data_IF_013505085580
#
_entry.id   IF_013505085580
#
_cell.length_a   1.000
_cell.length_b   1.000
_cell.length_c   1.000
_cell.angle_alpha   90.00
_cell.angle_beta   90.00
_cell.angle_gamma   90.00
#
_symmetry.space_group_name_H-M   'P 1'
#
loop_
_entity.id
_entity.type
_entity.pdbx_description
1 polymer ?
#
# COMPACT_ATOMS: atom_id res chain seq x y z
N UNK A 1 -8.77 -11.04 -16.88
CA UNK A 1 -9.11 -9.69 -16.48
C UNK A 1 -9.86 -11.07 -15.20
N UNK A 2 -9.90 -10.50 -13.72
CA UNK A 2 -10.27 -11.13 -13.19
C UNK A 2 -11.50 -10.44 -12.21
N UNK A 3 -12.97 -11.12 -12.35
CA UNK A 3 -13.61 -10.88 -11.89
C UNK A 3 -13.73 -10.18 -10.30
N UNK A 4 -15.19 -9.38 -10.15
CA UNK A 4 -15.36 -8.88 -8.65
C UNK A 4 -14.58 -9.66 -7.48
N UNK A 5 -15.14 -10.98 -7.59
CA UNK A 5 -14.87 -12.27 -6.35
C UNK A 5 -13.70 -12.50 -6.19
N UNK A 6 -13.35 -12.86 -7.03
CA UNK A 6 -11.86 -13.25 -7.62
C UNK A 6 -10.91 -12.27 -7.33
N UNK A 7 -10.85 -10.47 -7.01
CA UNK A 7 -10.20 -9.74 -6.70
C UNK A 7 -10.65 -9.70 -5.25
N UNK A 8 -11.60 -10.02 -4.91
CA UNK A 8 -11.84 -9.60 -3.71
C UNK A 8 -10.81 -10.91 -2.38
N UNK A 9 -11.30 -12.20 -3.25
CA UNK A 9 -10.66 -12.88 -2.41
C UNK A 9 -8.86 -12.77 -2.38
N UNK A 10 -8.39 -12.54 -4.04
CA UNK A 10 -6.55 -12.40 -3.77
C UNK A 10 -6.57 -10.92 -2.55
N UNK A 11 -7.44 -9.86 -2.82
CA UNK A 11 -6.95 -9.01 -1.83
C UNK A 11 -7.18 -9.63 -0.38
N UNK A 12 -8.19 -10.04 0.04
CA UNK A 12 -8.16 -10.68 1.73
C UNK A 12 -7.38 -11.65 2.01
N UNK A 13 -6.65 -12.53 1.45
CA UNK A 13 -5.48 -13.13 1.25
C UNK A 13 -4.03 -12.46 1.64
N UNK A 14 -4.12 -11.26 0.78
CA UNK A 14 -2.82 -10.42 1.29
C UNK A 14 -3.43 -9.82 2.03
N UNK A 15 -4.00 -9.00 2.40
CA UNK A 15 -4.78 -8.49 4.00
C UNK A 15 -4.41 -9.46 5.37
N UNK A 16 -5.03 -10.71 4.85
CA UNK A 16 -4.63 -11.17 5.96
C UNK A 16 -3.46 -11.71 6.51
N UNK A 17 -2.64 -12.19 5.24
CA UNK A 17 -1.41 -12.09 5.24
C UNK A 17 -0.12 -10.93 6.24
N UNK A 18 -0.86 -9.54 5.68
CA UNK A 18 -0.06 -8.83 6.94
C UNK A 18 -0.73 -7.96 7.93
N UNK A 19 -2.22 -8.44 8.43
CA UNK A 19 -2.70 -8.56 9.66
C UNK A 19 -1.52 -9.56 10.59
N UNK A 20 -1.27 -10.44 10.21
CA UNK A 20 -0.25 -11.07 10.54
C UNK A 20 0.74 -10.77 10.92
N UNK A 21 1.57 -9.43 10.07
CA UNK A 21 2.72 -9.37 9.97
C UNK A 21 3.33 -7.75 11.19
N UNK A 22 3.32 -7.70 12.09
CA UNK A 22 3.65 -6.38 12.62
C UNK A 22 4.36 -5.38 11.56
N UNK A 23 4.24 -3.83 12.07
CA UNK A 23 5.14 -2.51 11.31
C UNK A 23 6.92 -2.98 11.35
N UNK A 24 7.60 -2.84 10.14
CA UNK A 24 8.81 -3.33 10.36
C UNK A 24 9.54 -2.67 9.69
N UNK A 25 10.43 -1.90 9.44
CA UNK A 25 11.36 -1.32 8.71
C UNK A 25 12.52 -3.07 8.33
N UNK A 26 12.78 -3.65 8.82
CA UNK A 26 13.58 -5.25 9.00
C UNK A 26 13.30 -5.91 8.59
N UNK A 27 11.75 -6.08 8.94
CA UNK A 27 11.10 -7.37 9.05
C UNK A 27 9.87 -7.46 7.49
N UNK A 28 10.21 -6.60 6.38
CA UNK A 28 9.28 -6.18 5.14
C UNK A 28 7.68 -5.98 5.39
N UNK A 29 7.09 -5.61 7.25
CA UNK A 29 6.26 -5.00 7.09
C UNK A 29 5.90 -3.87 7.38
N UNK A 30 5.98 -3.30 6.02
CA UNK A 30 5.58 -1.62 5.71
C UNK A 30 4.65 -1.70 4.30
N UNK A 31 4.18 -0.22 4.47
CA UNK A 31 3.07 0.09 3.59
C UNK A 31 3.47 -0.36 2.15
N UNK A 32 4.99 -0.44 1.60
CA UNK A 32 4.97 -0.44 0.20
C UNK A 32 5.83 -1.97 0.08
N UNK A 33 5.89 -2.71 0.61
CA UNK A 33 5.53 -4.34 0.92
C UNK A 33 4.20 -4.54 0.78
N UNK A 34 3.26 -4.61 1.19
CA UNK A 34 2.00 -4.37 1.00
C UNK A 34 1.54 -3.94 -0.39
N UNK A 35 1.66 -3.05 -0.28
CA UNK A 35 1.46 -2.68 -1.61
C UNK A 35 1.67 -3.29 -2.99
N UNK A 36 3.09 -3.93 -3.16
CA UNK A 36 3.66 -4.45 -4.08
C UNK A 36 3.15 -6.01 -4.05
N UNK A 37 2.71 -6.63 -3.03
CA UNK A 37 2.17 -8.15 -2.52
C UNK A 37 0.70 -7.89 -3.43
N UNK A 38 0.06 -7.06 -3.10
CA UNK A 38 -1.36 -6.49 -3.78
C UNK A 38 -1.20 -6.08 -5.07
N UNK A 39 -0.10 -5.43 -5.57
CA UNK A 39 -0.04 -5.50 -7.28
C UNK A 39 0.64 -6.62 -7.62
N UNK A 40 0.84 -7.72 -7.03
CA UNK A 40 1.07 -9.15 -7.49
C UNK A 40 -0.02 -9.92 -7.73
N UNK A 41 -0.34 -10.03 -6.58
CA UNK A 41 -1.68 -10.27 -5.99
C UNK A 41 -2.80 -10.10 -7.18
N UNK A 42 -2.90 -9.03 -7.86
CA UNK A 42 -3.85 -8.57 -8.32
C UNK A 42 -3.29 -8.58 -10.49
N UNK A 43 -2.23 -9.48 -10.39
CA UNK A 43 -1.49 -9.67 -11.58
C UNK A 43 -0.56 -8.62 -12.05
N UNK A 44 -0.16 -7.24 -11.63
CA UNK A 44 0.98 -6.70 -11.59
C UNK A 44 2.18 -7.19 -11.38
N UNK A 45 3.50 -6.73 -12.51
CA UNK A 45 4.56 -6.52 -12.13
C UNK A 45 5.48 -5.73 -11.94
N UNK A 46 5.56 -5.08 -10.14
CA UNK A 46 5.95 -4.22 -9.57
C UNK A 46 7.50 -4.55 -9.77
N UNK A 47 8.73 -3.75 -9.36
CA UNK A 47 10.28 -4.01 -9.52
C UNK A 47 9.94 -4.48 -7.67
N UNK A 48 11.49 -5.01 -7.92
CA UNK A 48 11.61 -5.80 -6.66
C UNK A 48 11.92 -4.27 -5.66
N UNK A 49 11.87 -4.39 -4.38
CA UNK A 49 11.60 -3.75 -3.08
C UNK A 49 13.47 -3.66 -2.87
N UNK A 50 14.43 -2.77 -3.04
CA UNK A 50 15.53 -3.09 -2.23
C UNK A 50 15.30 -2.74 -0.42
N UNK A 51 16.05 -3.72 0.02
CA UNK A 51 16.37 -3.85 1.54
C UNK A 51 16.53 -2.19 2.13
N UNK A 52 15.76 -2.22 3.29
CA UNK A 52 16.24 -1.41 3.82
C UNK A 52 16.02 -1.33 5.17
N UNK A 53 16.16 -0.61 6.45
CA UNK A 53 15.92 -1.47 7.73
C UNK A 53 15.74 -0.10 8.36
N UNK A 54 15.39 1.38 7.82
CA UNK A 54 15.03 2.28 8.76
C UNK A 54 14.01 3.40 7.68
N UNK A 55 13.60 4.65 8.07
CA UNK A 55 12.42 5.32 7.42
C UNK A 55 13.42 6.09 6.69
N UNK A 56 14.76 6.79 7.19
CA UNK A 56 15.80 7.61 6.47
C UNK A 56 16.14 6.17 4.92
N UNK A 57 16.72 4.99 5.32
CA UNK A 57 17.18 4.24 4.52
C UNK A 57 15.63 4.13 3.30
N UNK A 58 14.90 3.79 3.52
CA UNK A 58 13.56 3.37 2.62
C UNK A 58 13.17 5.13 1.80
N UNK A 59 13.72 6.56 2.38
CA UNK A 59 13.53 7.39 1.37
C UNK A 59 14.62 7.52 0.66
N UNK A 60 15.91 7.31 0.96
CA UNK A 60 16.83 7.10 -0.34
C UNK A 60 16.76 5.97 -1.08
N UNK A 61 15.88 5.10 -0.84
CA UNK A 61 15.72 3.95 -1.73
C UNK A 61 14.77 4.71 -2.89
N UNK A 62 13.44 5.15 -2.09
CA UNK A 62 13.01 5.66 -3.41
C UNK A 62 13.52 7.00 -4.23
N UNK A 63 14.14 7.47 -3.56
CA UNK A 63 15.42 8.54 -4.22
C UNK A 63 15.82 8.12 -5.44
N UNK A 64 16.46 6.68 -5.16
CA UNK A 64 16.90 6.41 -6.24
C UNK A 64 16.03 5.37 -7.39
N UNK A 65 14.61 5.48 -7.33
CA UNK A 65 14.18 5.57 -8.10
C UNK A 65 13.37 6.62 -9.18
N UNK A 66 14.15 7.59 -8.84
CA UNK A 66 13.88 8.79 -9.45
C UNK A 66 12.80 9.25 -9.00
N UNK A 67 12.07 9.14 -8.23
CA UNK A 67 10.50 9.83 -8.02
C UNK A 67 10.88 10.35 -5.98
N UNK A 68 10.13 11.59 -6.12
CA UNK A 68 10.26 12.80 -4.70
C UNK A 68 9.38 12.26 -3.68
N UNK A 69 8.44 11.26 -3.81
CA UNK A 69 7.30 10.78 -3.22
C UNK A 69 6.20 9.56 -3.50
N UNK A 70 6.34 9.29 -3.04
CA UNK A 70 5.44 7.90 -3.07
C UNK A 70 4.03 8.12 -4.52
N UNK A 71 3.52 8.64 -4.45
CA UNK A 71 2.56 9.58 -5.25
C UNK A 71 3.23 9.22 -6.99
N UNK A 72 4.31 10.26 -6.77
CA UNK A 72 5.40 9.61 -7.97
C UNK A 72 5.79 8.65 -8.72
N UNK A 73 6.20 7.98 -7.52
CA UNK A 73 5.96 6.19 -7.68
C UNK A 73 5.07 5.55 -8.34
N UNK A 74 3.76 6.07 -7.71
CA UNK A 74 2.69 5.12 -7.65
C UNK A 74 2.01 5.46 -9.53
N UNK A 75 2.17 6.91 -9.44
CA UNK A 75 2.04 7.66 -10.88
C UNK A 75 2.85 6.76 -12.11
N UNK A 76 4.05 6.97 -11.71
CA UNK A 76 4.68 5.92 -12.78
C UNK A 76 4.47 4.39 -13.10
N UNK A 77 3.86 3.67 -12.50
CA UNK A 77 3.42 2.57 -12.69
C UNK A 77 1.94 2.06 -12.94
N UNK A 78 1.51 2.73 -12.61
CA UNK A 78 -0.67 2.33 -12.46
C UNK A 78 -1.09 3.43 -12.65
N UNK A 79 -2.41 3.41 -13.38
CA UNK A 79 -3.41 4.53 -13.92
C UNK A 79 -4.06 5.07 -12.66
N UNK A 80 -3.89 6.35 -12.28
CA UNK A 80 -4.24 7.14 -11.11
C UNK A 80 -6.01 7.38 -11.46
N UNK A 81 -6.92 6.98 -9.98
CA UNK A 81 -8.14 7.03 -10.84
C UNK A 81 -8.77 8.02 -9.35
N UNK A 82 -9.99 9.01 -9.49
CA UNK A 82 -10.56 9.56 -8.10
C UNK A 82 -10.90 8.26 -7.07
N UNK A 83 -10.69 8.67 -5.96
CA UNK A 83 -10.67 7.46 -4.67
C UNK A 83 -12.10 7.03 -4.52
N UNK A 84 -13.17 8.24 -4.86
CA UNK A 84 -14.42 7.46 -4.71
C UNK A 84 -15.15 6.12 -6.14
N UNK A 85 -14.23 6.05 -6.92
CA UNK A 85 -14.17 5.34 -8.42
C UNK A 85 -13.23 4.00 -7.49
N UNK A 86 -12.58 3.61 -6.33
CA UNK A 86 -11.82 2.42 -6.08
C UNK A 86 -12.59 0.92 -6.19
N UNK A 87 -11.97 0.20 -6.66
CA UNK A 87 -13.14 -0.84 -6.59
C UNK A 87 -12.01 -2.01 -5.25
N UNK A 88 -12.51 -3.09 -3.89
CA UNK A 88 -11.88 -3.80 -3.73
C UNK A 88 -10.75 -4.26 -3.97
N UNK A 89 -9.19 -3.86 -2.94
CA UNK A 89 -8.03 -3.94 -3.28
C UNK A 89 -7.16 -2.93 -4.60
N UNK A 90 -7.72 -2.02 -4.93
CA UNK A 90 -7.31 -0.62 -5.52
C UNK A 90 -6.31 -0.02 -4.30
N UNK A 91 -5.06 0.39 -4.83
CA UNK A 91 -4.16 1.58 -3.77
C UNK A 91 -4.69 3.06 -4.12
N UNK A 92 -4.49 3.26 -2.18
CA UNK A 92 -4.45 4.48 -2.15
C UNK A 92 -3.75 5.22 -1.45
N UNK A 93 -3.09 6.90 -1.38
CA UNK A 93 -2.15 6.90 -0.82
C UNK A 93 -3.25 8.18 0.71
N UNK A 94 -2.78 8.05 1.72
CA UNK A 94 -3.72 8.54 2.57
C UNK A 94 -2.71 9.39 3.60
N UNK A 95 -2.66 10.73 3.89
CA UNK A 95 -2.06 11.07 4.54
C UNK A 95 -1.48 10.78 5.60
N UNK A 96 0.18 10.82 6.11
CA UNK A 96 0.63 9.81 7.26
C UNK A 96 1.30 10.50 8.44
N UNK A 97 1.29 10.36 9.64
CA UNK A 97 2.01 10.69 10.75
C UNK A 97 3.31 11.04 10.78
N UNK A 98 3.98 10.71 9.58
CA UNK A 98 5.26 10.52 9.75
C UNK A 98 6.11 11.14 8.92
N UNK A 99 7.10 10.42 7.85
CA UNK A 99 8.15 10.71 6.81
C UNK A 99 7.61 10.56 6.04
N UNK A 100 6.92 9.96 5.48
CA UNK A 100 5.86 9.34 4.82
C UNK A 100 4.36 8.91 5.02
N UNK A 101 3.57 9.69 3.43
CA UNK A 101 2.25 9.16 3.70
C UNK A 101 2.16 7.67 3.81
N UNK A 102 0.42 7.27 3.96
CA UNK A 102 0.87 5.87 4.17
C UNK A 102 0.00 4.98 2.62
N UNK A 103 0.43 4.08 2.25
CA UNK A 103 -0.45 3.53 1.61
C UNK A 103 -0.67 2.24 1.67
N UNK A 104 -2.22 2.30 0.95
CA UNK A 104 -3.33 1.72 2.09
C UNK A 104 -4.04 0.60 0.84
N UNK A 105 -4.28 -0.33 0.95
CA UNK A 105 -5.70 -1.07 0.04
C UNK A 105 -6.66 -0.97 0.38
N UNK A 106 -7.50 -0.88 -0.60
CA UNK A 106 -9.30 -0.56 -0.64
C UNK A 106 -9.83 -1.69 -0.18
N UNK A 107 -10.24 -1.77 1.23
CA UNK A 107 -11.43 -3.04 1.79
C UNK A 107 -13.15 -2.45 1.24
N UNK A 108 -13.48 -1.42 0.46
CA UNK A 108 -14.96 -1.07 0.16
C UNK A 108 -14.78 0.28 1.00
N UNK A 109 -15.64 0.27 2.25
CA UNK A 109 -16.21 1.45 2.66
C UNK A 109 -14.66 2.19 3.69
N UNK A 110 -13.87 0.86 4.17
CA UNK A 110 -12.55 1.17 4.99
C UNK A 110 -11.48 0.83 4.18
N UNK A 111 -10.23 1.17 4.62
CA UNK A 111 -8.87 1.22 4.17
C UNK A 111 -7.72 -0.15 4.80
N UNK A 112 -7.15 -0.73 4.22
CA UNK A 112 -6.32 -1.75 5.09
C UNK A 112 -5.20 -1.05 5.05
N UNK A 113 -4.40 -0.70 6.19
CA UNK A 113 -3.27 -0.01 6.39
C UNK A 113 -2.66 -0.36 7.47
N UNK A 114 -1.45 -0.03 7.81
CA UNK A 114 -0.62 0.02 8.89
C UNK A 114 -1.43 1.31 9.77
N UNK A 115 -2.00 1.39 11.08
CA UNK A 115 -2.04 2.68 11.57
C UNK A 115 -1.47 2.69 12.87
N UNK A 116 -0.70 4.04 13.09
CA UNK A 116 0.08 4.91 13.88
C UNK A 116 -0.23 4.20 15.55
N UNK A 117 -1.18 3.91 15.96
CA UNK A 117 -1.13 3.77 16.89
C UNK A 117 -1.66 2.25 17.43
N UNK A 118 -1.71 1.48 16.05
CA UNK A 118 -1.52 -0.11 15.85
C UNK A 118 -0.53 -0.96 15.10
N UNK A 119 0.47 -0.51 15.09
CA UNK A 119 1.57 -0.76 15.08
C UNK A 119 2.17 -2.19 15.05
N UNK A 120 2.29 -2.70 16.40
CA UNK A 120 2.26 -3.57 16.63
C UNK A 120 1.36 -5.20 16.36
N UNK A 121 0.36 -4.84 15.66
CA UNK A 121 -1.05 -5.61 15.35
C UNK A 121 -0.72 -5.70 14.03
N UNK A 122 0.00 -5.34 13.19
CA UNK A 122 0.01 -5.11 11.57
C UNK A 122 -1.29 -4.77 10.90
N UNK A 123 -1.10 -5.21 10.07
CA UNK A 123 -2.73 -4.14 8.87
C UNK A 123 -4.16 -4.06 9.79
N UNK A 124 -4.73 -2.92 9.78
CA UNK A 124 -6.03 -3.07 10.03
C UNK A 124 -7.20 -2.67 9.18
N UNK A 125 -8.19 -2.53 9.58
CA UNK A 125 -9.31 -1.41 9.00
C UNK A 125 -8.84 0.18 9.43
N UNK A 126 -9.20 0.87 7.98
CA UNK A 126 -8.71 2.48 8.78
C UNK A 126 -9.63 3.20 8.19
N UNK A 127 -10.74 3.77 9.09
CA UNK A 127 -10.91 4.97 8.14
C UNK A 127 -10.68 6.06 7.15
N UNK A 128 -10.96 6.01 6.35
CA UNK A 128 -10.67 7.06 4.56
C UNK A 128 -10.68 8.12 5.39
N UNK A 129 -9.96 8.94 5.49
CA UNK A 129 -9.63 10.38 5.82
C UNK A 129 -8.55 11.13 4.43
N UNK A 130 -8.49 12.07 4.45
CA UNK A 130 -7.07 12.69 3.68
C UNK A 130 -6.36 12.01 2.60
N UNK A 131 -7.54 11.71 1.30
CA UNK A 131 -6.60 10.96 0.35
C UNK A 131 -5.63 11.95 -0.43
N UNK A 132 -4.54 11.74 -0.73
CA UNK A 132 -3.80 12.01 -1.73
C UNK A 132 -3.88 11.40 -3.14
N UNK A 133 -3.71 10.02 -3.23
CA UNK A 133 -4.30 9.66 -4.56
C UNK A 133 -4.90 8.11 -4.29
N UNK A 134 -5.43 7.48 -5.36
CA UNK A 134 -5.97 6.89 -5.68
C UNK A 134 -5.41 5.89 -6.91
N UNK A 135 -5.50 4.40 -7.00
CA UNK A 135 -4.76 3.84 -8.38
C UNK A 135 -5.45 2.61 -8.61
N UNK A 136 -5.71 2.55 -9.69
CA UNK A 136 -6.36 1.04 -10.20
C UNK A 136 -5.10 0.01 -10.26
N UNK A 137 -5.82 -1.04 -9.57
CA UNK A 137 -5.11 -2.57 -9.92
C UNK A 137 -6.11 -2.95 -10.76
#
# INVERSE_FOLDING_TARGET
MRDLAQRAEATQSVVDRFRARPFGWATAGTCIHLARAQMRALGHRPPPIPRFRSAIGARRALMATGHADLAGLLDSMLPRIAPAAMWVGDLALMRGDGEFDAIVVSAGRLMAGYHSDERHRGVVNIEAHDFIGAWRL
#
